data_IF_971147880223
#
_entry.id   IF_971147880223
#
_cell.length_a   1.000
_cell.length_b   1.000
_cell.length_c   1.000
_cell.angle_alpha   90.00
_cell.angle_beta   90.00
_cell.angle_gamma   90.00
#
_symmetry.space_group_name_H-M   'P 1'
#
loop_
_entity.id
_entity.type
_entity.pdbx_description
1 polymer ?
#
# COMPACT_ATOMS: atom_id res chain seq x y z
N UNK A 1 -10.83 -16.94 -9.39
CA UNK A 1 -9.96 -15.70 -10.08
C UNK A 1 -11.04 -14.33 -9.31
N UNK A 2 -9.35 -13.67 -9.14
CA UNK A 2 -9.91 -12.56 -8.50
C UNK A 2 -9.43 -11.14 -9.28
N UNK A 3 -10.52 -10.26 -8.19
CA UNK A 3 -11.51 -8.64 -9.24
C UNK A 3 -10.93 -8.24 -8.78
N UNK A 4 -10.42 -6.73 -9.59
CA UNK A 4 -9.78 -5.30 -8.78
C UNK A 4 -10.89 -4.52 -8.85
N UNK A 5 -11.29 -3.81 -8.12
CA UNK A 5 -12.48 -2.25 -8.04
C UNK A 5 -12.04 -1.56 -7.03
N UNK A 6 -12.50 -0.39 -7.90
CA UNK A 6 -11.67 1.04 -6.91
C UNK A 6 -13.02 0.55 -5.86
N UNK A 7 -12.48 0.88 -4.72
CA UNK A 7 -12.83 1.23 -3.33
C UNK A 7 -13.66 2.42 -3.32
N UNK A 8 -14.71 2.65 -2.45
CA UNK A 8 -15.36 3.97 -2.05
C UNK A 8 -15.80 3.92 -0.41
N UNK A 9 -15.95 4.62 -0.07
CA UNK A 9 -16.22 4.86 1.73
C UNK A 9 -17.14 4.16 2.23
N UNK A 10 -18.46 3.32 1.10
CA UNK A 10 -18.63 2.33 1.40
C UNK A 10 -18.30 0.67 2.20
N UNK A 11 -17.04 1.06 1.38
CA UNK A 11 -16.32 -0.28 1.75
C UNK A 11 -15.03 -0.64 2.59
N UNK A 12 -15.94 0.74 3.68
CA UNK A 12 -14.72 0.92 4.87
C UNK A 12 -15.29 -0.13 5.75
N UNK A 13 -16.30 -0.51 5.79
CA UNK A 13 -16.87 -1.92 6.99
C UNK A 13 -16.46 -3.54 6.53
N UNK A 14 -16.04 -3.22 4.96
CA UNK A 14 -15.03 -4.65 5.13
C UNK A 14 -13.85 -4.40 5.13
N UNK A 15 -13.29 -3.13 5.19
CA UNK A 15 -11.84 -3.25 5.12
C UNK A 15 -11.22 -3.44 6.64
N UNK A 16 -11.99 -2.81 7.27
CA UNK A 16 -11.79 -2.21 8.51
C UNK A 16 -10.98 -3.85 9.61
N UNK A 17 -12.31 -4.89 9.45
CA UNK A 17 -11.60 -5.91 9.86
C UNK A 17 -10.00 -6.25 8.89
N UNK A 18 -10.11 -6.50 8.29
CA UNK A 18 -8.62 -6.73 7.47
C UNK A 18 -7.48 -5.71 7.86
N UNK A 19 -7.26 -4.99 8.20
CA UNK A 19 -6.81 -3.84 8.44
C UNK A 19 -6.29 -3.98 9.84
N UNK A 20 -7.25 -4.80 11.16
CA UNK A 20 -7.73 -4.77 12.38
C UNK A 20 -6.21 -6.29 12.76
N UNK A 21 -7.07 -6.91 11.92
CA UNK A 21 -5.78 -8.23 11.76
C UNK A 21 -4.81 -8.85 10.92
N UNK A 22 -4.65 -7.26 9.97
CA UNK A 22 -3.38 -7.62 9.78
C UNK A 22 -1.89 -6.76 10.11
N UNK A 23 -2.29 -5.73 10.86
CA UNK A 23 -1.20 -5.01 11.62
C UNK A 23 -1.66 -4.71 13.42
N UNK A 24 -0.63 -4.66 14.10
CA UNK A 24 -0.51 -4.73 15.40
C UNK A 24 -1.10 -3.21 16.08
N UNK A 25 -0.83 -2.23 14.77
CA UNK A 25 -1.00 -0.80 15.16
C UNK A 25 -1.92 -0.50 13.90
N UNK A 26 -3.41 -0.89 13.86
CA UNK A 26 -4.00 -0.93 12.71
C UNK A 26 -4.81 0.70 11.88
N UNK A 27 -5.07 1.09 11.22
CA UNK A 27 -5.62 2.52 10.81
C UNK A 27 -7.07 2.23 11.46
N UNK A 28 -7.47 3.25 11.79
CA UNK A 28 -8.66 3.40 12.51
C UNK A 28 -9.18 3.88 11.66
N UNK A 29 -11.02 3.33 11.55
CA UNK A 29 -12.06 3.77 10.87
C UNK A 29 -12.03 5.42 10.02
N UNK A 30 -12.13 5.88 11.39
CA UNK A 30 -11.64 7.40 10.72
C UNK A 30 -10.38 7.99 10.11
N UNK A 31 -9.90 7.07 9.76
CA UNK A 31 -8.15 7.21 9.09
C UNK A 31 -8.70 6.95 7.41
N UNK A 32 -9.52 5.58 8.25
CA UNK A 32 -9.61 4.67 6.15
C UNK A 32 -10.76 6.11 5.77
N UNK A 33 -11.54 6.30 6.45
CA UNK A 33 -12.83 7.63 5.48
C UNK A 33 -12.17 8.45 5.23
N UNK A 34 -10.95 9.09 5.63
CA UNK A 34 -10.42 10.62 5.29
C UNK A 34 -9.57 9.56 4.03
N UNK A 35 -9.23 8.98 4.02
CA UNK A 35 -8.11 8.65 2.86
C UNK A 35 -9.04 8.48 1.48
N UNK A 36 -9.92 8.79 1.58
CA UNK A 36 -10.87 9.27 -0.30
C UNK A 36 -11.49 10.24 -0.48
N UNK A 37 -10.13 10.93 -1.06
CA UNK A 37 -10.08 12.31 -1.78
C UNK A 37 -9.86 12.40 -3.05
N UNK A 38 -9.77 13.58 -3.64
CA UNK A 38 -10.19 13.60 -5.38
C UNK A 38 -8.84 12.70 -5.89
N UNK A 39 -7.20 12.93 -4.65
CA UNK A 39 -6.02 12.15 -5.54
C UNK A 39 -6.13 10.92 -4.91
N UNK A 40 -6.94 10.39 -3.84
CA UNK A 40 -6.77 8.88 -3.63
C UNK A 40 -7.36 8.12 -4.99
N UNK A 41 -6.66 6.97 -5.04
CA UNK A 41 -6.83 6.04 -5.63
C UNK A 41 -7.37 4.52 -5.21
N UNK A 42 -7.72 4.20 -4.58
CA UNK A 42 -7.81 2.83 -3.33
C UNK A 42 -8.65 1.82 -4.05
N UNK A 43 -7.91 0.62 -4.11
CA UNK A 43 -8.27 -0.33 -4.92
C UNK A 43 -8.63 -1.76 -4.04
N UNK A 44 -9.56 -2.52 -4.25
CA UNK A 44 -9.52 -3.69 -3.58
C UNK A 44 -9.68 -4.65 -4.15
N UNK A 45 -8.77 -6.18 -3.71
CA UNK A 45 -8.96 -7.25 -4.38
C UNK A 45 -10.32 -8.46 -4.36
N UNK A 46 -10.86 -8.61 -4.74
CA UNK A 46 -12.10 -9.34 -4.54
C UNK A 46 -11.73 -11.19 -5.13
N UNK A 47 -12.97 -11.51 -4.42
CA UNK A 47 -13.01 -12.85 -5.00
C UNK A 47 -14.50 -13.35 -4.44
N UNK A 48 -15.35 -13.79 -5.38
CA UNK A 48 -16.86 -14.48 -4.87
C UNK A 48 -17.49 -13.55 -3.97
N UNK A 49 -17.19 -11.89 -4.02
CA UNK A 49 -18.04 -10.87 -3.30
C UNK A 49 -17.38 -10.45 -2.27
N UNK A 50 -16.39 -11.20 -1.99
CA UNK A 50 -15.17 -11.24 -0.68
C UNK A 50 -14.09 -10.20 -1.04
N UNK A 51 -13.91 -9.71 -0.10
CA UNK A 51 -12.74 -8.60 -0.25
C UNK A 51 -11.67 -8.86 0.74
N UNK A 52 -10.24 -9.95 -0.23
CA UNK A 52 -9.41 -10.49 0.22
C UNK A 52 -8.14 -9.19 0.66
N UNK A 53 -7.88 -8.34 -0.14
CA UNK A 53 -7.07 -7.01 0.48
C UNK A 53 -7.43 -6.26 -0.90
N UNK A 54 -6.61 -4.88 -0.39
CA UNK A 54 -6.78 -3.83 -0.59
C UNK A 54 -5.18 -3.19 -0.80
N UNK A 55 -5.11 -2.04 -1.81
CA UNK A 55 -4.28 -0.83 -1.47
C UNK A 55 -5.03 0.71 -1.16
N UNK A 56 -4.21 1.89 -0.69
CA UNK A 56 -4.64 3.08 -0.51
C UNK A 56 -3.73 3.53 -1.06
N UNK A 57 -3.56 4.50 -2.07
CA UNK A 57 -2.89 5.28 -2.36
C UNK A 57 -3.24 6.76 -3.27
N UNK A 58 -2.28 7.41 -3.38
CA UNK A 58 -2.60 8.80 -3.64
C UNK A 58 -1.57 9.31 -4.79
N UNK A 59 -2.21 10.41 -5.41
CA UNK A 59 -1.10 11.31 -6.49
C UNK A 59 -1.60 12.55 -6.79
N UNK A 60 -0.55 13.23 -6.68
CA UNK A 60 -0.14 14.24 -7.13
C UNK A 60 0.74 14.43 -8.59
N UNK A 61 0.29 15.35 -9.12
CA UNK A 61 0.96 15.57 -10.65
C UNK A 61 1.03 14.31 -10.59
N UNK A 62 2.65 14.02 -11.45
CA UNK A 62 3.39 12.82 -11.47
C UNK A 62 3.62 12.22 -10.63
N UNK A 63 3.55 12.05 -9.32
CA UNK A 63 4.17 11.52 -8.23
C UNK A 63 2.79 10.42 -7.54
N UNK A 64 3.21 9.33 -6.94
CA UNK A 64 2.49 8.71 -5.98
C UNK A 64 2.63 8.48 -5.51
N UNK A 65 1.83 8.38 -4.24
CA UNK A 65 2.50 7.08 -2.69
C UNK A 65 1.70 6.41 -2.54
N UNK A 66 2.20 5.66 -2.13
CA UNK A 66 1.48 4.02 -1.68
C UNK A 66 1.22 3.99 0.21
N UNK A 67 -0.20 4.65 0.25
CA UNK A 67 -0.01 5.02 2.01
C UNK A 67 -0.09 3.38 2.60
N UNK A 68 -0.80 2.39 2.04
CA UNK A 68 -1.41 1.50 2.89
C UNK A 68 -1.64 -0.15 1.50
N UNK A 69 -0.69 -1.63 2.09
CA UNK A 69 -1.53 -2.36 1.18
C UNK A 69 -1.52 -3.47 2.60
N UNK A 70 -2.61 -4.16 2.05
CA UNK A 70 -2.94 -4.85 3.18
C UNK A 70 -3.82 -6.13 2.96
N UNK A 71 -3.18 -7.09 3.16
CA UNK A 71 -4.20 -8.71 2.80
C UNK A 71 -4.78 -9.64 3.92
N UNK A 72 -5.76 -9.62 4.44
CA UNK A 72 -6.78 -10.32 4.97
C UNK A 72 -5.81 -11.63 5.09
N UNK A 73 -5.24 -11.88 6.81
CA UNK A 73 -4.26 -12.68 7.04
C UNK A 73 -4.61 -14.51 6.92
N UNK A 74 -5.77 -14.53 6.53
CA UNK A 74 -6.40 -15.74 6.30
C UNK A 74 -6.07 -15.91 4.46
N UNK A 75 -6.06 -15.28 3.73
CA UNK A 75 -4.96 -15.15 2.15
C UNK A 75 -3.88 -14.54 1.94
N UNK A 76 -2.84 -14.53 3.27
CA UNK A 76 -1.34 -14.74 2.77
C UNK A 76 -1.24 -15.59 2.39
N UNK A 77 0.41 -15.61 1.53
CA UNK A 77 0.80 -16.37 1.34
C UNK A 77 0.40 -16.95 -0.31
N UNK A 78 -0.76 -16.44 -0.53
CA UNK A 78 -1.30 -16.59 -1.86
C UNK A 78 -0.94 -16.15 -2.95
N UNK A 79 0.12 -15.05 -2.55
CA UNK A 79 0.18 -13.77 -3.47
C UNK A 79 -0.47 -12.59 -3.86
N UNK A 80 -1.50 -12.60 -3.15
CA UNK A 80 -2.44 -11.00 -3.46
C UNK A 80 -1.99 -10.09 -2.88
N UNK A 81 -0.53 -10.03 -2.14
CA UNK A 81 0.22 -8.45 -1.66
C UNK A 81 1.13 -8.15 -3.12
N UNK A 82 1.35 -9.04 -4.08
CA UNK A 82 2.16 -8.67 -5.31
C UNK A 82 1.24 -8.49 -6.20
N UNK A 83 0.36 -9.01 -6.01
CA UNK A 83 -0.87 -9.25 -6.99
C UNK A 83 -1.46 -7.57 -7.36
N UNK A 84 -1.52 -6.94 -5.63
CA UNK A 84 -2.33 -5.54 -5.08
C UNK A 84 -1.09 -4.85 -5.87
N UNK A 85 0.35 -4.95 -5.45
CA UNK A 85 1.45 -4.21 -5.64
C UNK A 85 1.58 -3.74 -7.31
N UNK A 86 1.35 -4.71 -8.23
CA UNK A 86 1.64 -4.79 -9.71
C UNK A 86 0.21 -4.18 -10.39
N UNK A 87 -0.86 -4.47 -9.48
CA UNK A 87 -2.05 -3.52 -10.16
C UNK A 87 -1.84 -1.90 -9.82
N UNK A 88 -1.48 -1.79 -8.97
CA UNK A 88 -1.39 -0.65 -8.35
C UNK A 88 -0.38 -0.22 -9.20
N UNK A 89 0.98 -0.54 -9.58
CA UNK A 89 2.23 0.22 -10.54
C UNK A 89 1.86 0.21 -11.48
N UNK A 90 0.57 -0.65 -11.80
CA UNK A 90 0.61 -0.75 -13.16
C UNK A 90 -0.35 0.57 -13.71
N UNK A 91 -1.68 0.83 -12.90
CA UNK A 91 -2.58 1.71 -12.64
C UNK A 91 -2.28 3.33 -12.75
N UNK A 92 -1.03 3.29 -12.01
CA UNK A 92 -0.70 4.14 -11.76
C UNK A 92 0.18 4.98 -12.90
N UNK A 93 1.59 4.11 -13.38
CA UNK A 93 1.67 4.33 -14.67
C UNK A 93 0.91 4.86 -15.41
N UNK A 94 -0.73 4.21 -15.93
CA UNK A 94 -1.56 4.44 -16.90
C UNK A 94 -2.03 5.86 -16.98
N UNK A 95 -2.10 6.57 -15.41
CA UNK A 95 -2.46 7.53 -15.12
C UNK A 95 -1.33 8.26 -15.13
N UNK A 96 -0.19 8.44 -15.86
CA UNK A 96 0.86 9.31 -15.74
C UNK A 96 1.93 9.62 -14.82
N UNK A 97 2.00 8.55 -13.56
CA UNK A 97 2.94 8.85 -12.65
C UNK A 97 4.34 8.26 -13.04
N UNK A 98 4.77 9.28 -12.84
CA UNK A 98 6.72 9.00 -12.98
C UNK A 98 7.48 8.64 -12.04
N UNK A 99 6.98 9.08 -11.01
CA UNK A 99 7.80 8.62 -9.47
C UNK A 99 6.67 7.68 -8.23
N UNK A 100 7.15 6.91 -7.52
CA UNK A 100 6.53 6.30 -7.09
C UNK A 100 7.12 5.84 -5.93
N UNK A 101 6.32 6.39 -4.46
CA UNK A 101 6.91 6.67 -2.87
C UNK A 101 6.58 5.72 -2.30
N UNK A 102 6.75 4.93 -1.16
CA UNK A 102 6.47 4.86 -0.01
C UNK A 102 7.04 4.55 1.38
N UNK A 103 6.12 4.91 2.34
CA UNK A 103 7.07 4.74 3.60
C UNK A 103 7.09 2.74 4.30
N UNK A 104 7.82 2.27 4.74
CA UNK A 104 7.68 1.04 5.58
C UNK A 104 8.34 1.30 6.93
N UNK A 105 7.64 0.52 7.59
CA UNK A 105 8.36 -0.21 9.18
C UNK A 105 10.09 -0.45 8.71
N UNK A 106 10.92 -0.14 9.43
CA UNK A 106 12.50 -0.87 9.45
C UNK A 106 11.49 -2.66 9.98
N UNK A 107 11.49 -3.12 10.82
CA UNK A 107 10.76 -4.23 11.06
C UNK A 107 9.88 -5.46 9.91
N UNK A 108 9.37 -4.46 9.15
CA UNK A 108 9.11 -5.11 7.84
C UNK A 108 9.78 -5.76 6.90
N UNK A 109 10.28 -6.64 7.33
CA UNK A 109 11.35 -7.19 6.23
C UNK A 109 10.86 -7.28 4.84
N UNK A 110 9.58 -8.38 5.33
CA UNK A 110 9.22 -9.24 4.28
C UNK A 110 7.99 -7.86 2.97
N UNK A 111 7.77 -7.23 3.64
CA UNK A 111 7.09 -5.72 2.79
C UNK A 111 8.78 -5.12 1.97
N UNK A 112 9.64 -5.05 2.50
CA UNK A 112 10.88 -4.34 1.76
C UNK A 112 11.23 -5.30 0.82
N UNK A 113 11.21 -6.62 1.09
CA UNK A 113 11.80 -7.48 0.02
C UNK A 113 10.52 -7.15 -1.31
N UNK A 114 9.53 -7.69 -1.07
CA UNK A 114 8.28 -7.26 -1.87
C UNK A 114 8.48 -5.79 -2.85
N UNK A 115 9.07 -4.97 -1.96
CA UNK A 115 9.18 -3.43 -2.88
C UNK A 115 10.31 -3.14 -3.57
N UNK A 116 11.45 -4.15 -3.33
CA UNK A 116 12.65 -4.36 -3.40
C UNK A 116 12.23 -5.09 -5.03
N UNK A 117 11.80 -6.50 -5.08
CA UNK A 117 11.54 -6.82 -6.66
C UNK A 117 10.65 -6.05 -7.34
N UNK A 118 9.89 -5.13 -6.71
CA UNK A 118 9.18 -4.04 -7.41
C UNK A 118 9.54 -2.79 -8.37
N UNK A 119 10.98 -3.08 -7.89
CA UNK A 119 11.95 -1.92 -8.42
C UNK A 119 12.42 -0.79 -7.69
N UNK A 120 11.63 -0.32 -6.15
CA UNK A 120 12.00 0.34 -5.30
C UNK A 120 13.64 -0.01 -5.02
N UNK A 121 13.62 1.89 -3.96
CA UNK A 121 15.38 1.49 -3.54
C UNK A 121 15.12 2.62 -2.50
N UNK A 122 15.50 2.17 -0.65
CA UNK A 122 15.57 3.21 0.12
C UNK A 122 16.08 4.28 -0.37
N UNK A 123 15.95 5.41 -0.34
CA UNK A 123 16.36 6.66 -0.64
C UNK A 123 16.36 7.25 0.97
N UNK A 124 15.88 6.78 2.17
CA UNK A 124 15.84 7.71 3.29
C UNK A 124 15.05 7.21 4.47
N UNK A 125 15.51 7.57 5.54
CA UNK A 125 15.00 7.26 6.78
C UNK A 125 14.03 8.35 7.70
N UNK A 126 13.33 7.91 8.03
CA UNK A 126 12.21 8.56 9.33
C UNK A 126 12.35 8.39 10.40
N UNK A 127 13.49 8.92 11.34
CA UNK A 127 13.13 8.33 12.58
C UNK A 127 12.13 8.52 13.28
N UNK A 128 12.31 7.42 13.97
CA UNK A 128 11.24 7.27 14.92
C UNK A 128 9.39 7.43 15.29
N UNK A 129 9.08 7.20 13.77
CA UNK A 129 7.86 7.35 13.12
C UNK A 129 7.17 6.87 13.30
N UNK A 130 7.40 5.63 13.89
CA UNK A 130 6.04 4.76 13.84
C UNK A 130 5.81 4.30 15.16
N UNK A 131 5.03 4.02 15.88
CA UNK A 131 4.54 3.69 17.08
C UNK A 131 4.53 2.13 16.78
N UNK A 132 5.81 1.46 18.12
CA UNK A 132 6.20 0.37 18.69
C UNK A 132 5.87 -0.12 19.71
N UNK A 133 6.01 -1.69 20.21
CA UNK A 133 5.55 -1.58 20.98
C UNK A 133 6.45 -1.65 22.38
N UNK A 134 7.38 -0.97 22.12
CA UNK A 134 8.41 -0.58 23.08
C UNK A 134 8.98 0.82 22.86
N UNK A 135 8.31 1.58 22.82
CA UNK A 135 8.77 3.40 22.03
C UNK A 135 8.51 3.40 20.47
N UNK A 136 9.15 3.38 19.62
CA UNK A 136 8.81 3.54 18.08
C UNK A 136 9.90 3.32 17.47
N UNK A 137 9.47 3.31 16.05
CA UNK A 137 10.35 2.46 15.32
C UNK A 137 10.33 3.60 13.85
N UNK A 138 11.86 3.07 13.26
CA UNK A 138 11.76 3.97 12.02
C UNK A 138 10.87 3.78 10.96
N UNK A 139 11.06 4.53 10.26
CA UNK A 139 10.51 4.33 8.84
C UNK A 139 11.16 4.38 7.65
N UNK A 140 11.50 3.42 6.64
CA UNK A 140 12.31 3.77 5.90
C UNK A 140 11.36 4.19 4.68
N UNK A 141 12.23 5.33 3.92
CA UNK A 141 11.96 5.60 3.13
C UNK A 141 11.96 5.11 1.44
N UNK A 142 11.18 4.54 0.67
CA UNK A 142 11.93 3.92 -0.12
C UNK A 142 11.08 4.46 -1.71
N UNK A 143 11.69 4.77 -3.31
CA UNK A 143 11.36 5.43 -4.19
C UNK A 143 11.51 4.43 -5.41
N UNK A 144 10.94 4.07 -6.57
CA UNK A 144 10.83 3.86 -7.71
C UNK A 144 10.35 5.16 -8.76
N UNK A 145 11.39 5.10 -9.76
CA UNK A 145 11.45 5.98 -10.92
C UNK A 145 10.22 5.39 -12.14
N UNK A 146 10.39 6.18 -12.80
CA UNK A 146 9.72 5.11 -14.21
C UNK A 146 10.83 4.38 -14.77
N UNK A 147 9.97 3.46 -15.27
CA UNK A 147 10.60 2.78 -16.56
C UNK A 147 11.36 3.35 -17.17
N UNK A 148 13.15 3.01 -17.42
CA UNK A 148 13.71 3.84 -18.71
C UNK A 148 14.61 4.96 -17.54
N UNK A 149 14.34 5.38 -16.79
CA UNK A 149 14.88 6.58 -15.84
C UNK A 149 16.19 6.12 -15.40
N UNK A 150 16.72 5.04 -15.72
CA UNK A 150 18.16 4.81 -15.33
C UNK A 150 18.75 4.43 -14.11
N UNK A 151 18.19 4.08 -13.01
CA UNK A 151 18.79 3.75 -11.66
C UNK A 151 18.88 5.00 -11.13
N UNK A 152 17.63 6.10 -11.52
CA UNK A 152 16.95 7.03 -10.57
C UNK A 152 16.85 7.39 -9.35
#
# INVERSE_FOLDING_TARGET
MVEFRPLTPADVPAMLPIEQSAYPFPWSERVLLASFGERYANVGCWQAGQLLGYYIAEQLLDESTLHNICVDPRHQGEGIGRLLLAHYLQASDAAGCRCWWLEVRRSNERAQHLYEQAGYQQVGVRKGYYRAEQGQEDALVMRRGASGEGGG
#
